data_IF_058756822139
#
_entry.id   IF_058756822139
#
_cell.length_a   1.000
_cell.length_b   1.000
_cell.length_c   1.000
_cell.angle_alpha   90.00
_cell.angle_beta   90.00
_cell.angle_gamma   90.00
#
_symmetry.space_group_name_H-M   'P 1'
#
loop_
_entity.id
_entity.type
_entity.pdbx_description
1 polymer ?
#
# COMPACT_ATOMS: atom_id res chain seq x y z
N UNK A 1 11.44 14.11 -17.87
CA UNK A 1 10.04 13.64 -17.28
C UNK A 1 9.92 13.01 -16.03
N UNK A 2 11.05 12.52 -15.35
CA UNK A 2 10.75 12.20 -13.94
C UNK A 2 10.93 13.08 -12.97
N UNK A 3 11.78 14.15 -13.44
CA UNK A 3 11.86 16.03 -13.06
C UNK A 3 11.12 15.88 -11.87
N UNK A 4 9.64 16.45 -12.41
CA UNK A 4 8.74 16.92 -11.54
C UNK A 4 8.11 16.47 -10.29
N UNK A 5 8.34 15.01 -10.36
CA UNK A 5 8.18 14.25 -9.18
C UNK A 5 9.39 14.77 -8.18
N UNK A 6 10.57 14.16 -8.61
CA UNK A 6 11.67 14.82 -7.82
C UNK A 6 12.28 15.92 -7.70
N UNK A 7 11.27 17.28 -7.90
CA UNK A 7 10.97 18.71 -7.73
C UNK A 7 10.25 18.98 -6.53
N UNK A 8 9.03 18.35 -6.77
CA UNK A 8 7.69 18.25 -5.78
C UNK A 8 8.63 17.70 -4.00
N UNK A 9 9.23 16.70 -4.27
CA UNK A 9 9.67 16.16 -2.86
C UNK A 9 11.16 16.66 -2.85
N UNK A 10 11.70 17.61 -3.41
CA UNK A 10 13.14 18.64 -2.75
C UNK A 10 12.89 19.91 -2.48
N UNK A 11 11.00 20.54 -2.30
CA UNK A 11 11.00 21.46 -2.02
C UNK A 11 10.06 21.86 -0.82
N UNK A 12 9.90 20.65 -0.01
CA UNK A 12 8.89 21.25 1.47
C UNK A 12 9.84 22.03 2.36
N UNK A 13 9.15 23.06 2.61
CA UNK A 13 9.39 24.27 3.41
C UNK A 13 10.61 24.06 4.31
N UNK A 14 11.25 24.47 4.73
CA UNK A 14 12.32 24.82 5.52
C UNK A 14 13.71 24.41 5.49
N UNK A 15 14.69 24.72 4.38
CA UNK A 15 15.76 24.19 4.02
C UNK A 15 16.67 25.45 2.98
N UNK A 16 17.79 25.52 3.23
CA UNK A 16 18.91 26.05 2.52
C UNK A 16 19.68 25.08 1.07
N UNK A 17 19.79 25.90 0.23
CA UNK A 17 20.16 24.95 -0.78
C UNK A 17 21.31 25.68 -1.33
N UNK A 18 22.45 24.46 -1.51
CA UNK A 18 23.37 24.47 -2.02
C UNK A 18 24.20 23.39 -2.67
N UNK A 19 24.33 24.10 -4.29
CA UNK A 19 23.74 23.32 -5.34
C UNK A 19 25.27 22.12 -6.04
N UNK A 20 24.93 21.17 -5.46
CA UNK A 20 26.08 20.27 -5.87
C UNK A 20 25.83 19.20 -7.07
N UNK A 21 25.99 18.37 -7.98
CA UNK A 21 25.59 17.94 -9.69
C UNK A 21 24.89 16.64 -9.29
N UNK A 22 23.90 16.54 -9.91
CA UNK A 22 23.00 15.35 -10.87
C UNK A 22 22.84 14.28 -10.08
N UNK A 23 21.63 13.88 -10.26
CA UNK A 23 21.21 12.49 -9.95
C UNK A 23 20.38 12.24 -8.70
N UNK A 24 19.21 12.55 -8.81
CA UNK A 24 18.27 11.94 -7.32
C UNK A 24 17.48 12.44 -6.71
N UNK A 25 16.62 11.81 -6.25
CA UNK A 25 15.58 13.12 -5.05
C UNK A 25 15.79 12.83 -4.13
N UNK A 26 16.33 13.13 -2.91
CA UNK A 26 16.03 13.98 -1.87
C UNK A 26 14.71 13.12 -1.17
N UNK A 27 14.09 12.40 -0.22
CA UNK A 27 13.78 11.97 1.23
C UNK A 27 14.32 12.39 2.29
N UNK A 28 14.12 12.90 3.16
CA UNK A 28 14.89 13.30 6.09
C UNK A 28 14.46 12.71 7.15
N UNK A 29 15.07 11.44 7.48
CA UNK A 29 14.78 10.59 8.91
C UNK A 29 15.88 10.25 9.75
N UNK A 30 16.20 11.04 11.03
CA UNK A 30 16.90 10.57 11.79
C UNK A 30 16.67 9.36 12.01
N UNK A 31 18.22 8.64 12.23
CA UNK A 31 18.15 7.36 12.83
C UNK A 31 18.27 6.18 12.36
N UNK A 32 18.84 5.68 11.47
CA UNK A 32 18.46 4.44 10.90
C UNK A 32 19.68 3.05 10.47
N UNK A 33 19.19 1.86 10.53
CA UNK A 33 20.04 1.12 10.52
C UNK A 33 19.62 -0.07 8.92
N UNK A 34 20.34 -0.05 7.81
CA UNK A 34 19.74 -1.18 6.92
C UNK A 34 20.88 -2.28 6.32
N UNK A 35 20.21 -3.72 6.64
CA UNK A 35 20.29 -4.86 6.68
C UNK A 35 19.76 -5.42 5.05
N UNK A 36 21.50 -5.77 4.52
CA UNK A 36 21.59 -5.92 2.82
C UNK A 36 21.87 -7.17 2.97
N UNK A 37 20.72 -8.39 2.44
CA UNK A 37 21.13 -9.46 2.55
C UNK A 37 21.43 -10.37 0.97
N UNK A 38 21.94 -10.97 0.21
CA UNK A 38 21.99 -11.50 -0.75
C UNK A 38 21.31 -12.80 -1.22
N UNK A 39 20.45 -12.97 -2.05
CA UNK A 39 19.74 -14.36 -2.50
C UNK A 39 20.61 -15.10 -3.20
N UNK A 40 20.95 -16.42 -2.39
CA UNK A 40 22.01 -17.34 -3.79
C UNK A 40 20.34 -18.37 -4.22
N UNK A 41 20.67 -18.36 -5.38
CA UNK A 41 19.29 -19.41 -6.07
C UNK A 41 20.65 -20.80 -5.73
N UNK A 42 19.86 -21.82 -5.18
CA UNK A 42 20.28 -23.04 -5.14
C UNK A 42 20.95 -23.67 -5.20
N UNK A 43 22.07 -24.08 -4.28
CA UNK A 43 22.57 -25.35 -4.07
C UNK A 43 24.16 -25.28 -2.97
N UNK A 44 23.86 -26.43 -2.14
CA UNK A 44 25.24 -26.34 -1.24
C UNK A 44 24.52 -25.88 -0.08
N UNK A 45 24.13 -26.41 1.09
CA UNK A 45 24.56 -27.54 2.04
C UNK A 45 25.46 -26.53 3.56
N UNK A 46 25.65 -26.62 4.34
CA UNK A 46 26.17 -26.13 5.76
C UNK A 46 27.97 -25.58 5.43
N UNK A 47 27.88 -24.90 6.15
CA UNK A 47 29.54 -24.41 6.36
C UNK A 47 29.89 -23.10 5.04
N UNK A 48 28.99 -21.85 5.18
CA UNK A 48 29.61 -20.92 4.07
C UNK A 48 29.03 -19.14 4.91
N UNK A 49 29.83 -18.60 4.76
CA UNK A 49 29.77 -17.33 5.69
C UNK A 49 28.87 -16.37 5.07
N UNK A 50 27.54 -16.20 5.87
CA UNK A 50 26.71 -15.43 5.36
C UNK A 50 27.35 -13.65 5.74
N UNK A 51 26.98 -13.25 4.17
CA UNK A 51 27.18 -11.66 4.30
C UNK A 51 25.94 -10.95 4.43
N UNK A 52 25.59 -11.05 5.56
CA UNK A 52 25.32 -9.58 5.88
C UNK A 52 25.49 -8.35 5.96
N UNK A 53 25.64 -7.20 4.85
CA UNK A 53 26.25 -6.17 4.95
C UNK A 53 25.04 -5.15 6.06
N UNK A 54 25.53 -4.46 7.00
CA UNK A 54 25.13 -3.98 7.70
C UNK A 54 25.28 -2.22 7.09
N UNK A 55 24.67 -1.71 6.62
CA UNK A 55 24.99 -0.32 6.56
C UNK A 55 24.05 1.02 7.18
N UNK A 56 24.90 1.66 7.99
CA UNK A 56 24.23 2.61 9.27
C UNK A 56 24.42 3.80 8.56
N UNK A 57 22.81 4.68 8.53
CA UNK A 57 22.77 5.99 7.74
C UNK A 57 22.52 6.90 8.87
N UNK A 58 23.26 8.03 9.00
CA UNK A 58 22.52 9.40 10.19
C UNK A 58 22.12 10.22 8.85
N UNK A 59 20.51 10.62 8.80
CA UNK A 59 19.00 10.88 8.35
C UNK A 59 18.70 10.37 7.11
N UNK A 60 18.29 11.06 5.99
CA UNK A 60 17.86 10.49 4.68
C UNK A 60 18.35 9.28 4.21
N UNK A 61 17.82 8.43 3.78
CA UNK A 61 18.61 7.04 2.78
C UNK A 61 17.72 7.09 1.71
N UNK A 62 18.43 7.26 0.57
CA UNK A 62 17.81 6.53 -0.88
C UNK A 62 18.23 5.18 -0.75
N UNK A 63 17.40 4.98 -1.48
CA UNK A 63 17.42 3.11 -1.99
C UNK A 63 18.65 3.12 -2.83
N UNK A 64 20.12 2.36 -2.44
CA UNK A 64 21.07 2.06 -3.56
C UNK A 64 20.77 1.53 -4.48
N UNK A 65 21.32 1.70 -5.54
CA UNK A 65 21.29 0.86 -7.04
C UNK A 65 21.75 -0.60 -6.39
N UNK A 66 21.18 -1.87 -5.91
CA UNK A 66 21.30 -2.70 -5.21
C UNK A 66 21.68 -3.41 -6.90
N UNK A 67 22.71 -4.46 -6.71
CA UNK A 67 22.63 -5.48 -7.63
C UNK A 67 21.60 -6.38 -7.40
N UNK A 68 21.49 -6.86 -8.59
CA UNK A 68 20.54 -8.28 -8.56
C UNK A 68 20.35 -9.56 -7.72
N UNK A 69 19.39 -10.02 -7.26
CA UNK A 69 19.11 -10.86 -6.04
C UNK A 69 19.49 -10.11 -4.74
N UNK A 70 19.03 -9.13 -4.46
CA UNK A 70 19.26 -8.66 -2.86
C UNK A 70 17.82 -8.91 -1.59
N UNK A 71 18.04 -9.09 -0.91
CA UNK A 71 16.54 -8.59 0.00
C UNK A 71 17.01 -7.61 1.08
N UNK A 72 16.42 -6.18 0.86
CA UNK A 72 16.59 -4.97 2.33
C UNK A 72 16.03 -5.28 2.90
N UNK A 73 16.37 -5.19 4.38
CA UNK A 73 15.36 -5.03 5.11
C UNK A 73 15.47 -3.81 6.05
N UNK A 74 14.66 -3.05 6.07
CA UNK A 74 15.04 -1.77 6.86
C UNK A 74 14.87 -1.88 8.67
N UNK A 75 15.60 -1.31 9.14
CA UNK A 75 15.15 -1.67 10.47
C UNK A 75 15.38 -0.13 11.11
N UNK A 76 14.69 0.38 11.46
CA UNK A 76 14.11 1.70 12.30
C UNK A 76 13.45 1.91 13.64
N UNK A 77 14.40 3.01 14.78
CA UNK A 77 13.79 2.10 16.00
C UNK A 77 13.93 1.21 16.50
N UNK A 78 14.65 0.01 16.37
CA UNK A 78 14.59 -1.55 16.41
C UNK A 78 13.82 -2.23 15.73
N UNK A 79 12.63 -1.56 15.15
CA UNK A 79 11.88 -2.62 14.45
C UNK A 79 12.05 -2.67 12.89
N UNK A 80 12.17 -4.27 12.88
CA UNK A 80 12.58 -4.14 11.47
C UNK A 80 10.82 -4.24 10.47
N UNK A 81 11.18 -3.67 9.55
CA UNK A 81 9.98 -4.09 8.08
C UNK A 81 10.15 -4.95 7.31
N UNK A 82 8.78 -5.56 7.27
CA UNK A 82 8.27 -6.67 6.36
C UNK A 82 7.36 -6.02 5.73
N UNK A 83 7.36 -7.44 4.62
CA UNK A 83 6.14 -7.46 3.51
C UNK A 83 6.13 -8.91 2.67
N UNK A 84 4.81 -8.52 2.32
CA UNK A 84 4.17 -10.37 2.13
C UNK A 84 2.87 -10.46 1.31
N UNK A 85 2.38 -11.56 1.29
CA UNK A 85 0.81 -11.61 0.71
C UNK A 85 0.54 -11.78 1.70
N UNK A 86 -0.38 -10.83 2.20
CA UNK A 86 -1.03 -10.46 3.29
C UNK A 86 -2.77 -10.76 3.47
N UNK A 87 -3.18 -11.19 2.18
CA UNK A 87 -4.89 -11.35 2.05
C UNK A 87 -5.03 -12.76 1.80
N UNK A 88 -3.98 -13.57 1.70
CA UNK A 88 -4.48 -14.88 1.71
C UNK A 88 -3.58 -15.62 2.44
N UNK A 89 -2.43 -16.41 1.55
CA UNK A 89 -1.07 -17.17 2.15
C UNK A 89 -0.84 -16.71 3.87
N UNK A 90 -0.48 -15.42 3.66
CA UNK A 90 0.38 -15.12 4.66
C UNK A 90 -0.71 -14.57 5.94
N UNK A 91 -2.05 -14.60 5.80
CA UNK A 91 -2.92 -13.69 6.53
C UNK A 91 -2.75 -14.65 8.17
N UNK A 92 -2.80 -15.87 8.25
CA UNK A 92 -2.41 -16.47 9.35
C UNK A 92 -0.94 -16.51 10.14
N UNK A 93 -0.52 -16.16 9.42
CA UNK A 93 1.19 -15.69 9.93
C UNK A 93 0.92 -14.69 10.39
N UNK A 94 0.76 -13.63 10.12
CA UNK A 94 0.46 -11.91 10.39
C UNK A 94 -0.67 -11.57 11.48
N UNK A 95 -1.87 -12.73 11.66
CA UNK A 95 -2.72 -12.52 12.45
C UNK A 95 -2.04 -12.91 13.56
N UNK A 96 -1.23 -14.35 13.61
CA UNK A 96 -0.70 -14.16 15.08
C UNK A 96 0.65 -13.50 15.37
N UNK A 97 0.92 -12.93 14.62
CA UNK A 97 2.74 -11.86 14.92
C UNK A 97 1.83 -10.66 15.21
N UNK A 98 0.58 -10.26 14.71
CA UNK A 98 0.01 -9.21 15.83
C UNK A 98 -0.41 -9.36 16.74
N UNK A 99 -1.17 -10.77 17.26
CA UNK A 99 -1.95 -10.89 18.61
C UNK A 99 -0.72 -11.50 19.52
N UNK A 100 0.59 -11.71 18.81
CA UNK A 100 1.81 -11.70 20.27
C UNK A 100 2.20 -10.84 20.14
N UNK A 101 1.89 -9.59 19.91
CA UNK A 101 2.75 -8.19 20.01
C UNK A 101 4.01 -7.89 19.65
N UNK A 102 4.25 -8.71 18.32
CA UNK A 102 5.92 -8.75 17.95
C UNK A 102 6.22 -6.88 17.31
N UNK A 103 7.00 -6.45 17.86
CA UNK A 103 7.53 -5.20 17.60
C UNK A 103 8.06 -5.47 16.15
N UNK A 104 7.43 -5.28 14.91
CA UNK A 104 8.06 -4.49 13.65
C UNK A 104 6.83 -3.95 12.84
N UNK A 105 6.89 -3.34 11.71
CA UNK A 105 6.58 -2.29 10.90
C UNK A 105 6.20 -3.84 9.42
N UNK A 106 4.89 -3.81 9.36
CA UNK A 106 4.67 -4.61 7.95
C UNK A 106 3.85 -3.35 6.93
N UNK A 107 4.41 -3.60 6.06
CA UNK A 107 4.09 -2.83 4.50
C UNK A 107 3.17 -3.88 3.73
N UNK A 108 2.10 -3.81 3.53
CA UNK A 108 1.54 -4.14 2.10
C UNK A 108 1.11 -3.03 0.80
N UNK A 109 2.07 -3.98 0.09
CA UNK A 109 2.13 -3.48 -1.37
C UNK A 109 0.88 -3.59 -1.78
N UNK A 110 -0.65 -3.46 -1.29
CA UNK A 110 -1.99 -3.91 -2.26
C UNK A 110 -1.74 -3.41 -3.59
N UNK A 111 -1.30 -4.12 -4.65
CA UNK A 111 -1.64 -4.03 -6.23
C UNK A 111 -2.60 -5.43 -7.02
N UNK A 112 -3.63 -5.48 -5.59
CA UNK A 112 -4.93 -6.25 -5.70
C UNK A 112 -5.07 -7.77 -7.08
N UNK A 113 -4.25 -8.28 -7.11
CA UNK A 113 -3.70 -9.19 -7.53
C UNK A 113 -2.19 -9.99 -7.52
N UNK A 114 -2.23 -11.26 -8.19
CA UNK A 114 -0.56 -12.03 -7.72
C UNK A 114 0.13 -11.14 -9.23
N UNK A 115 0.54 -10.20 -9.31
CA UNK A 115 0.97 -9.67 -10.11
C UNK A 115 2.02 -10.73 -10.52
N UNK A 116 3.23 -10.95 -10.10
CA UNK A 116 4.38 -11.80 -10.38
C UNK A 116 3.90 -12.72 -11.15
N UNK A 117 2.46 -13.60 -10.79
CA UNK A 117 2.30 -14.74 -11.43
C UNK A 117 1.52 -14.93 -12.75
N UNK A 118 1.52 -13.71 -13.25
CA UNK A 118 0.64 -13.31 -13.82
C UNK A 118 -0.88 -12.67 -13.79
N UNK A 119 -0.89 -12.08 -12.49
CA UNK A 119 -2.43 -11.52 -12.54
C UNK A 119 -3.94 -12.26 -12.10
N UNK A 120 -2.95 -12.94 -10.98
CA UNK A 120 -3.89 -13.84 -10.80
C UNK A 120 -4.95 -13.71 -9.39
N UNK A 121 -6.09 -13.53 -9.34
CA UNK A 121 -7.00 -13.94 -8.22
C UNK A 121 -6.78 -13.56 -7.13
N UNK A 122 -6.90 -12.41 -6.27
CA UNK A 122 -6.75 -12.25 -4.42
C UNK A 122 -7.45 -12.45 -4.22
N UNK A 123 -7.62 -12.33 -2.62
CA UNK A 123 -8.01 -11.44 -1.47
C UNK A 123 -8.13 -9.98 -1.49
N UNK A 124 -7.49 -9.59 -2.12
CA UNK A 124 -7.33 -8.38 -2.33
C UNK A 124 -7.68 -7.38 -3.93
N UNK A 125 -8.40 -8.12 -4.40
CA UNK A 125 -8.77 -8.02 -5.91
C UNK A 125 -10.24 -7.95 -5.52
N UNK A 126 -10.97 -6.35 -6.38
CA UNK A 126 -11.73 -5.92 -6.38
C UNK A 126 -13.33 -6.60 -6.75
N UNK A 127 -14.41 -6.15 -6.55
CA UNK A 127 -15.65 -6.82 -7.48
C UNK A 127 -15.04 -6.60 -9.18
N UNK A 128 -15.91 -7.22 -9.69
CA UNK A 128 -15.75 -7.18 -11.25
C UNK A 128 -14.08 -7.08 -12.55
N UNK A 129 -13.04 -7.29 -11.19
CA UNK A 129 -12.16 -7.31 -11.78
C UNK A 129 -11.91 -8.65 -12.46
N UNK A 130 -11.05 -8.28 -13.79
CA UNK A 130 -10.94 -9.48 -14.73
C UNK A 130 -9.42 -9.61 -14.40
N UNK A 131 -9.22 -10.85 -14.04
CA UNK A 131 -7.89 -11.93 -13.40
C UNK A 131 -7.32 -12.68 -14.39
N UNK A 132 -6.57 -13.76 -14.40
CA UNK A 132 -6.01 -14.79 -14.94
C UNK A 132 -6.91 -15.93 -14.65
N UNK A 133 -7.51 -16.36 -13.44
CA UNK A 133 -8.02 -16.69 -12.61
C UNK A 133 -9.27 -16.92 -12.01
N UNK A 134 -9.77 -15.54 -12.43
CA UNK A 134 -11.88 -15.38 -12.38
C UNK A 134 -11.81 -14.18 -13.84
N UNK A 135 -11.12 -14.50 -15.17
CA UNK A 135 -11.67 -13.76 -16.33
C UNK A 135 -12.76 -13.00 -16.43
N UNK A 136 -12.80 -12.21 -17.05
CA UNK A 136 -14.45 -11.88 -17.51
C UNK A 136 -14.74 -12.40 -19.12
N UNK A 137 -15.70 -12.78 -19.27
CA UNK A 137 -15.92 -13.21 -20.60
C UNK A 137 -17.65 -13.42 -20.75
N UNK A 138 -17.95 -14.52 -21.47
CA UNK A 138 -20.13 -14.49 -21.58
C UNK A 138 -20.87 -15.18 -20.33
N UNK A 139 -19.88 -15.99 -18.99
CA UNK A 139 -20.17 -16.70 -18.21
C UNK A 139 -19.80 -16.04 -17.00
N UNK A 140 -19.02 -15.17 -16.92
CA UNK A 140 -18.64 -14.20 -15.22
C UNK A 140 -17.82 -13.03 -16.09
N UNK A 141 -17.87 -11.82 -15.12
CA UNK A 141 -17.85 -10.42 -15.22
C UNK A 141 -16.53 -10.40 -14.40
N UNK A 142 -15.77 -11.74 -14.23
CA UNK A 142 -14.25 -11.15 -13.38
C UNK A 142 -14.82 -11.91 -12.24
N UNK A 143 -14.24 -11.25 -11.16
CA UNK A 143 -14.25 -11.68 -9.62
C UNK A 143 -15.41 -10.95 -8.96
N UNK A 144 -16.36 -12.17 -8.22
CA UNK A 144 -17.72 -11.85 -7.93
C UNK A 144 -17.92 -11.21 -6.67
N UNK A 145 -16.81 -11.78 -5.76
CA UNK A 145 -16.67 -10.79 -4.09
C UNK A 145 -16.26 -9.56 -3.84
N UNK A 146 -16.65 -8.80 -3.26
CA UNK A 146 -15.80 -7.41 -2.52
C UNK A 146 -14.52 -7.58 -1.92
N UNK A 147 -13.87 -6.66 -2.13
CA UNK A 147 -12.36 -6.37 -1.78
C UNK A 147 -12.56 -6.89 -0.12
N UNK A 148 -11.27 -8.02 0.27
CA UNK A 148 -11.47 -8.23 1.98
C UNK A 148 -10.66 -7.00 2.36
N UNK A 149 -11.38 -6.34 3.45
CA UNK A 149 -10.88 -5.27 4.28
C UNK A 149 -9.76 -5.62 5.45
N UNK A 150 -8.85 -5.88 4.65
CA UNK A 150 -7.44 -6.46 5.62
C UNK A 150 -7.15 -4.87 7.04
N UNK A 151 -7.25 -4.18 6.52
CA UNK A 151 -7.12 -2.55 7.15
C UNK A 151 -8.16 -3.02 8.55
N UNK A 152 -9.50 -2.97 8.17
CA UNK A 152 -10.09 -3.76 9.42
C UNK A 152 -9.67 -4.70 9.88
N UNK A 153 -9.48 -5.82 9.37
CA UNK A 153 -9.10 -7.29 9.39
C UNK A 153 -7.56 -6.86 10.88
N UNK A 154 -7.05 -5.90 10.44
CA UNK A 154 -5.64 -6.01 11.36
C UNK A 154 -5.85 -4.72 12.01
N UNK A 155 -6.65 -3.84 12.17
CA UNK A 155 -7.14 -3.39 12.98
C UNK A 155 -8.13 -3.77 14.58
N UNK A 156 -8.69 -5.13 13.80
CA UNK A 156 -9.51 -5.94 14.88
C UNK A 156 -8.64 -6.69 15.92
N UNK A 157 -6.88 -6.83 15.78
CA UNK A 157 -6.01 -6.74 16.47
C UNK A 157 -5.87 -6.15 17.44
N UNK A 158 -6.19 -4.82 17.37
CA UNK A 158 -6.13 -3.66 18.65
C UNK A 158 -4.70 -3.23 18.76
N UNK A 159 -3.76 -3.40 17.64
CA UNK A 159 -2.24 -3.13 17.22
C UNK A 159 -2.64 -1.38 17.52
N UNK A 160 -1.16 -1.11 18.03
CA UNK A 160 -0.68 0.42 18.34
C UNK A 160 -1.24 0.87 17.31
N UNK A 161 -0.68 0.78 16.18
CA UNK A 161 -1.16 1.92 14.95
C UNK A 161 -1.36 0.48 13.69
N UNK A 162 -2.39 0.90 12.88
CA UNK A 162 -2.61 0.85 11.46
C UNK A 162 -2.88 1.74 10.53
N UNK A 163 -2.51 1.71 9.82
CA UNK A 163 -2.83 3.12 8.35
C UNK A 163 -3.06 2.52 7.05
N UNK A 164 -3.84 2.98 5.75
CA UNK A 164 -3.97 2.91 4.74
C UNK A 164 -3.86 4.12 4.04
N UNK A 165 -2.58 3.96 2.80
CA UNK A 165 -1.85 5.40 2.85
C UNK A 165 -1.91 5.15 1.19
N UNK A 166 -1.61 6.00 0.43
CA UNK A 166 -1.21 6.04 -1.63
C UNK A 166 -0.28 6.97 -1.49
N UNK A 167 0.51 6.47 -2.31
CA UNK A 167 1.79 7.42 -3.07
C UNK A 167 1.30 8.74 -3.75
N UNK A 168 -0.05 8.59 -4.78
CA UNK A 168 -0.57 9.85 -5.03
C UNK A 168 -0.50 11.29 -3.95
N UNK A 169 -0.80 11.09 -2.33
CA UNK A 169 -0.72 11.51 -1.30
C UNK A 169 0.54 11.56 -0.19
N UNK A 170 1.96 11.55 -1.21
CA UNK A 170 2.95 11.50 -0.28
C UNK A 170 3.41 11.98 0.86
N UNK A 171 2.91 13.10 1.22
CA UNK A 171 2.77 13.43 2.60
C UNK A 171 2.23 12.54 3.71
N UNK A 172 0.97 12.89 3.85
CA UNK A 172 0.32 11.39 4.58
C UNK A 172 1.38 10.35 4.38
N UNK A 173 1.76 9.33 3.00
CA UNK A 173 2.55 8.42 3.33
C UNK A 173 3.77 8.27 4.12
N UNK A 174 4.22 9.70 4.18
CA UNK A 174 5.58 9.68 4.88
C UNK A 174 5.04 9.90 6.23
N UNK A 175 4.03 10.97 6.89
CA UNK A 175 3.52 10.97 8.23
C UNK A 175 3.32 9.84 8.79
N UNK A 176 2.47 9.00 7.99
CA UNK A 176 2.16 7.50 8.33
C UNK A 176 3.06 6.63 8.85
N UNK A 177 4.04 6.52 8.08
CA UNK A 177 5.62 5.42 7.70
C UNK A 177 6.25 6.11 9.42
N UNK A 178 6.35 7.07 9.26
CA UNK A 178 6.97 7.40 10.73
C UNK A 178 6.42 7.05 12.16
N UNK A 179 5.39 7.65 12.04
CA UNK A 179 4.27 6.82 12.95
C UNK A 179 4.39 5.83 13.36
N UNK A 180 4.23 4.75 12.35
CA UNK A 180 4.20 3.03 12.43
C UNK A 180 5.86 2.85 13.20
N UNK A 181 7.02 3.36 12.78
CA UNK A 181 8.49 3.27 13.11
C UNK A 181 8.16 3.86 14.01
N UNK A 182 7.41 4.92 14.87
CA UNK A 182 7.40 5.15 16.53
C UNK A 182 6.52 4.32 17.45
N UNK A 183 5.36 3.62 16.79
CA UNK A 183 4.59 3.49 17.79
C UNK A 183 5.26 2.07 18.77
N UNK A 184 4.85 1.66 19.62
CA UNK A 184 5.20 0.56 20.38
C UNK A 184 4.99 -0.74 20.38
N UNK A 185 5.11 -1.53 19.64
CA UNK A 185 4.63 -2.75 19.38
C UNK A 185 4.58 -3.02 17.43
N UNK A 186 3.73 -3.48 17.42
CA UNK A 186 3.10 -4.16 15.97
C UNK A 186 2.60 -3.03 15.00
N UNK A 187 2.82 -2.52 13.81
CA UNK A 187 2.38 -1.62 13.26
C UNK A 187 2.29 -2.07 11.43
N UNK A 188 0.81 -1.63 11.02
CA UNK A 188 0.58 -1.65 9.25
C UNK A 188 0.41 -0.94 8.32
N UNK A 189 0.68 -0.81 7.93
CA UNK A 189 0.89 -0.09 6.18
C UNK A 189 0.14 -0.52 5.33
N UNK A 190 -1.67 -0.38 5.08
CA UNK A 190 -1.56 -0.81 3.66
C UNK A 190 -1.33 0.17 2.42
N UNK A 191 -0.35 -0.35 1.76
CA UNK A 191 -0.21 1.07 0.79
C UNK A 191 -0.76 0.65 -0.64
N UNK A 192 -1.72 1.45 -1.30
CA UNK A 192 -2.37 0.79 -2.42
C UNK A 192 -0.73 0.98 -3.71
N UNK A 193 -0.43 0.19 -4.98
CA UNK A 193 0.30 -0.08 -5.39
C UNK A 193 -0.40 -0.32 -7.03
N UNK A 194 -0.08 0.51 -7.21
CA UNK A 194 -0.72 0.29 -8.81
C UNK A 194 0.11 -0.91 -10.17
N UNK A 195 -0.35 -1.65 -10.36
CA UNK A 195 0.28 -2.29 -11.20
C UNK A 195 0.02 -2.06 -13.14
N UNK A 196 0.71 -1.16 -13.46
CA UNK A 196 0.17 -1.08 -14.93
C UNK A 196 -0.22 -1.71 -15.80
N UNK A 197 1.43 -3.05 -15.72
CA UNK A 197 0.89 -4.18 -17.14
C UNK A 197 -0.16 -5.48 -16.10
N UNK A 198 -0.73 -5.49 -14.98
CA UNK A 198 -1.80 -6.31 -14.62
C UNK A 198 -3.06 -5.30 -14.71
N UNK A 199 -3.33 -4.05 -14.32
CA UNK A 199 -4.40 -3.51 -14.30
C UNK A 199 -4.80 -3.11 -15.56
N UNK A 200 -3.97 -3.09 -16.31
CA UNK A 200 -3.83 -2.26 -18.19
C UNK A 200 -4.06 -0.98 -18.01
N UNK A 201 -3.20 -0.08 -18.28
CA UNK A 201 -3.24 1.17 -18.32
C UNK A 201 -1.72 1.57 -18.78
N UNK A 202 -2.13 3.04 -19.19
CA UNK A 202 0.14 3.48 -19.24
C UNK A 202 0.58 3.75 -18.12
N UNK A 203 1.95 3.41 -18.12
CA UNK A 203 2.67 3.56 -17.17
C UNK A 203 2.88 5.10 -16.25
N UNK A 204 3.08 6.03 -17.07
CA UNK A 204 2.71 7.24 -16.74
C UNK A 204 1.27 7.53 -15.97
N UNK A 205 0.34 7.15 -16.17
CA UNK A 205 -0.93 7.39 -15.60
C UNK A 205 -0.81 6.49 -14.04
N UNK A 206 0.08 5.98 -13.38
CA UNK A 206 0.22 5.50 -12.28
C UNK A 206 -0.33 6.49 -10.92
N UNK A 207 0.19 8.12 -11.17
CA UNK A 207 -0.01 8.94 -9.88
C UNK A 207 -1.49 9.01 -10.05
N UNK A 208 -2.27 9.18 -11.06
CA UNK A 208 -3.25 10.05 -11.47
C UNK A 208 -4.47 8.50 -11.24
N UNK A 209 -4.65 7.22 -11.45
CA UNK A 209 -5.17 6.12 -11.32
C UNK A 209 -4.97 6.37 -9.80
N UNK A 210 -3.85 6.39 -8.79
CA UNK A 210 -3.22 6.10 -7.71
C UNK A 210 -4.14 7.55 -7.12
N UNK A 211 -4.40 8.17 -7.43
CA UNK A 211 -5.56 9.75 -6.74
C UNK A 211 -6.51 8.97 -6.97
N UNK A 212 -7.21 8.97 -8.37
CA UNK A 212 -8.40 8.44 -8.56
C UNK A 212 -9.34 7.55 -7.25
N UNK A 213 -7.99 6.35 -6.85
CA UNK A 213 -8.60 5.01 -6.43
C UNK A 213 -8.97 6.47 -4.74
N UNK A 214 -8.55 7.50 -4.11
CA UNK A 214 -8.61 8.18 -3.10
C UNK A 214 -9.84 9.08 -3.64
N UNK A 215 -9.92 10.27 -4.56
CA UNK A 215 -10.48 10.90 -5.08
C UNK A 215 -12.43 10.31 -5.05
N UNK A 216 -12.01 8.89 -5.58
CA UNK A 216 -13.30 8.30 -5.54
C UNK A 216 -13.96 7.67 -3.60
N UNK A 217 -13.00 7.46 -3.11
CA UNK A 217 -13.46 6.78 -2.06
C UNK A 217 -13.02 5.41 -1.66
N UNK A 218 -12.96 4.56 -2.76
CA UNK A 218 -12.42 3.22 -3.04
C UNK A 218 -11.30 2.69 -2.30
N UNK A 219 -10.14 3.77 -1.83
CA UNK A 219 -9.05 3.39 -1.43
C UNK A 219 -9.02 4.69 -0.13
N UNK A 220 -9.97 4.85 0.80
CA UNK A 220 -9.79 5.90 2.19
C UNK A 220 -8.55 6.15 2.32
N UNK A 221 -7.98 6.99 2.62
CA UNK A 221 -7.06 7.71 3.42
C UNK A 221 -7.07 7.61 5.01
N UNK A 222 -6.59 6.30 6.18
CA UNK A 222 -7.46 6.43 7.15
C UNK A 222 -5.99 5.75 7.95
N UNK A 223 -5.84 6.54 9.75
CA UNK A 223 -4.80 6.43 10.67
C UNK A 223 -6.03 5.58 11.11
N UNK A 224 -5.10 4.41 12.06
CA UNK A 224 -6.16 3.91 13.38
C UNK A 224 -5.21 3.80 14.71
N UNK A 225 -4.67 4.80 15.36
CA UNK A 225 -3.98 4.82 16.67
C UNK A 225 -4.06 4.32 17.72
N UNK A 226 -4.31 3.70 18.51
CA UNK A 226 -4.61 2.75 19.85
C UNK A 226 -6.01 2.80 19.76
N UNK A 227 -6.46 2.47 18.57
CA UNK A 227 -7.90 2.20 17.96
C UNK A 227 -8.71 3.17 17.90
N UNK A 228 -8.15 4.71 18.10
CA UNK A 228 -8.96 6.00 17.01
C UNK A 228 -8.65 5.88 15.76
N UNK A 229 -9.89 5.78 15.20
CA UNK A 229 -10.13 5.58 13.77
C UNK A 229 -10.38 7.19 13.24
N UNK A 230 -9.69 7.33 12.24
CA UNK A 230 -8.98 8.73 11.70
C UNK A 230 -9.06 8.93 10.39
N UNK A 231 -9.63 9.62 9.31
CA UNK A 231 -9.78 10.03 8.05
C UNK A 231 -8.51 11.17 8.17
N UNK A 232 -7.30 10.86 7.36
CA UNK A 232 -6.15 12.11 7.27
C UNK A 232 -6.24 12.45 5.88
N UNK A 233 -7.50 12.15 4.62
CA UNK A 233 -7.41 13.17 4.28
C UNK A 233 -9.22 12.88 3.28
N UNK A 234 -9.65 13.72 3.00
CA UNK A 234 -10.96 13.07 2.55
C UNK A 234 -11.16 14.29 1.55
N UNK A 235 -11.49 14.26 0.26
CA UNK A 235 -11.98 14.91 -0.92
C UNK A 235 -13.05 15.56 -0.82
N UNK A 236 -12.74 16.84 -0.88
CA UNK A 236 -14.15 18.11 -0.46
C UNK A 236 -15.04 17.54 -1.19
N UNK A 237 -15.37 16.86 -2.52
CA UNK A 237 -16.32 15.98 -2.86
C UNK A 237 -16.10 15.05 -3.51
N UNK A 238 -16.53 13.48 -3.04
CA UNK A 238 -15.93 12.15 -3.72
C UNK A 238 -16.66 12.01 -5.26
N UNK A 239 -15.57 11.95 -5.99
CA UNK A 239 -16.03 11.33 -7.70
C UNK A 239 -16.85 9.97 -7.51
N UNK A 240 -17.69 9.71 -8.61
CA UNK A 240 -18.08 8.58 -8.79
C UNK A 240 -16.68 7.18 -9.17
N UNK A 241 -17.07 6.04 -8.52
CA UNK A 241 -16.10 5.02 -8.76
C UNK A 241 -15.47 4.46 -10.25
N UNK A 242 -16.58 5.12 -10.76
CA UNK A 242 -16.32 4.69 -12.49
C UNK A 242 -15.56 5.34 -12.84
N UNK A 243 -15.07 6.73 -12.54
CA UNK A 243 -14.00 7.33 -12.94
C UNK A 243 -12.43 6.60 -12.36
N UNK A 244 -12.67 5.82 -11.62
CA UNK A 244 -11.26 5.17 -11.10
C UNK A 244 -11.31 3.84 -12.04
N UNK A 245 -12.47 3.39 -12.15
CA UNK A 245 -12.40 2.00 -12.54
C UNK A 245 -11.94 2.28 -14.67
N UNK A 246 -12.85 2.99 -15.10
CA UNK A 246 -13.04 3.25 -16.15
C UNK A 246 -11.35 3.46 -17.10
N UNK A 247 -10.53 4.02 -17.02
CA UNK A 247 -8.80 3.81 -17.01
C UNK A 247 -8.31 2.35 -17.19
N UNK A 248 -8.95 1.79 -16.68
CA UNK A 248 -8.13 0.44 -16.54
C UNK A 248 -8.78 -0.94 -17.17
N UNK A 249 -7.91 -1.62 -18.01
CA UNK A 249 -8.12 -2.48 -18.99
C UNK A 249 -8.85 -3.53 -18.14
N UNK A 250 -8.70 -3.65 -16.81
CA UNK A 250 -9.00 -5.09 -15.95
C UNK A 250 -10.53 -4.76 -15.97
N UNK A 251 -11.29 -3.83 -16.14
CA UNK A 251 -12.33 -3.47 -15.72
C UNK A 251 -13.51 -2.88 -17.09
N UNK A 252 -13.19 -2.95 -17.97
CA UNK A 252 -13.44 -3.15 -19.32
C UNK A 252 -14.69 -3.16 -20.01
N UNK A 253 -14.83 -4.25 -19.57
CA UNK A 253 -16.08 -5.32 -19.42
C UNK A 253 -17.48 -4.76 -18.99
N UNK A 254 -17.16 -4.11 -17.95
CA UNK A 254 -18.12 -3.70 -16.77
C UNK A 254 -18.54 -2.38 -17.26
N UNK A 255 -18.37 -1.77 -18.46
CA UNK A 255 -18.81 -0.13 -19.07
C UNK A 255 -19.64 -1.16 -20.43
N UNK A 256 -20.48 -2.10 -20.49
CA UNK A 256 -21.54 -2.58 -21.37
C UNK A 256 -23.09 -2.33 -20.32
N UNK A 257 -23.95 -2.30 -21.06
CA UNK A 257 -25.57 -2.14 -20.54
C UNK A 257 -25.72 -3.69 -19.54
N UNK A 258 -25.42 -5.27 -20.11
CA UNK A 258 -24.89 -5.93 -19.90
C UNK A 258 -24.65 -6.57 -18.23
N UNK A 259 -23.55 -5.39 -18.02
CA UNK A 259 -22.53 -5.41 -16.69
C UNK A 259 -22.86 -4.40 -15.98
N UNK A 260 -23.90 -3.27 -16.16
CA UNK A 260 -24.38 -1.86 -15.48
C UNK A 260 -24.01 -1.90 -14.00
N UNK A 261 -25.44 -3.02 -13.16
CA UNK A 261 -25.46 -3.72 -12.30
C UNK A 261 -24.17 -3.71 -11.46
N UNK A 262 -23.32 -4.39 -11.74
CA UNK A 262 -22.05 -4.28 -11.37
C UNK A 262 -21.27 -3.14 -10.97
N UNK A 263 -21.37 -2.06 -11.41
CA UNK A 263 -21.08 -0.86 -11.35
C UNK A 263 -21.49 -0.05 -10.08
N UNK A 264 -22.87 -0.22 -10.62
CA UNK A 264 -24.42 0.54 -8.80
C UNK A 264 -23.97 -0.31 -7.79
N UNK A 265 -23.29 -1.69 -7.82
CA UNK A 265 -23.07 -2.52 -6.87
C UNK A 265 -21.69 -2.05 -6.13
N UNK A 266 -20.79 -1.83 -7.26
CA UNK A 266 -19.73 -1.42 -6.83
C UNK A 266 -19.46 -0.36 -5.84
N UNK A 267 -20.15 1.04 -6.39
CA UNK A 267 -20.71 2.33 -6.02
C UNK A 267 -20.94 1.96 -5.01
N UNK A 268 -22.51 1.44 -4.33
CA UNK A 268 -22.84 0.91 -3.42
C UNK A 268 -21.37 0.30 -2.29
N UNK A 269 -21.31 -0.46 -2.44
CA UNK A 269 -19.69 -0.76 -1.55
C UNK A 269 -18.79 0.34 -1.18
N UNK A 270 -18.77 1.25 -2.01
CA UNK A 270 -17.35 1.69 -1.59
C UNK A 270 -17.90 3.56 -1.25
N UNK A 271 -19.56 2.96 -1.14
CA UNK A 271 -20.38 3.80 -0.36
C UNK A 271 -20.38 3.90 1.23
N UNK A 272 -21.34 2.57 1.28
CA UNK A 272 -21.46 1.92 2.53
C UNK A 272 -19.86 1.80 3.43
N UNK A 273 -19.07 1.52 2.72
CA UNK A 273 -17.67 1.28 3.06
C UNK A 273 -17.43 3.18 4.01
N UNK A 274 -17.48 3.99 2.86
CA UNK A 274 -16.96 5.41 3.57
C UNK A 274 -18.10 5.52 4.74
N UNK A 275 -19.14 5.37 4.43
CA UNK A 275 -20.42 5.95 5.62
C UNK A 275 -19.74 5.40 6.84
N UNK A 276 -18.97 3.86 6.76
CA UNK A 276 -19.02 2.76 7.73
C UNK A 276 -17.73 3.49 8.60
N UNK A 277 -16.95 4.23 7.80
CA UNK A 277 -15.47 4.55 8.33
C UNK A 277 -15.99 5.78 9.00
N UNK A 278 -16.65 6.30 8.51
CA UNK A 278 -17.48 7.99 8.88
C UNK A 278 -17.60 7.63 10.50
N UNK A 279 -18.52 6.84 10.38
CA UNK A 279 -19.57 6.33 11.46
C UNK A 279 -18.59 6.20 12.94
N UNK A 280 -17.13 5.08 12.61
CA UNK A 280 -15.99 5.02 13.22
C UNK A 280 -15.57 5.78 13.85
N UNK A 281 -14.83 6.93 12.94
CA UNK A 281 -14.22 8.27 13.28
C UNK A 281 -15.45 8.77 14.55
N UNK A 282 -16.33 9.05 14.41
CA UNK A 282 -17.28 9.85 15.04
C UNK A 282 -17.56 9.27 16.00
N UNK A 283 -17.85 7.64 16.59
CA UNK A 283 -17.62 7.00 17.53
C UNK A 283 -16.66 7.41 18.67
N UNK A 284 -15.27 7.42 17.75
CA UNK A 284 -14.10 8.00 19.29
C UNK A 284 -14.55 9.09 19.62
N UNK A 285 -14.70 9.93 18.92
CA UNK A 285 -15.40 11.57 19.33
C UNK A 285 -16.07 11.62 20.51
N UNK A 286 -17.10 10.66 20.94
CA UNK A 286 -17.59 10.76 22.27
C UNK A 286 -17.20 10.11 23.70
N UNK A 287 -15.67 10.10 23.62
CA UNK A 287 -15.28 9.16 24.67
C UNK A 287 -14.02 10.00 25.20
N UNK A 288 -14.13 11.39 25.31
CA UNK A 288 -13.63 12.32 25.49
C UNK A 288 -14.18 13.13 26.84
#
# INVERSE_FOLDING_TARGET
MNDMVELILKLGKNCNVSKRKKDGIYIIGIDNEYLKHKLYSRRRLYGDKQQVLLENYKGFVYCPQLKKNHTVIIKRNGKISLSGNSYDIGIQALSGALERGHNFVYVCYNNEAYQNTGAQRSGATPKGASTTTAPAGKVSYGKHQFRKDLTAIVAAHRIPYVAQASASHWNDLVTKSEKAFAADGPAFLNVISMCHRGWRFPQEKTIEISKLAVDTGFWPLIEVENGVWKFTYKPKERKPVVEFLKPQGRFKHLFKEENKHILEEIQKDVDDNWARIERMCEANCKVA
#
